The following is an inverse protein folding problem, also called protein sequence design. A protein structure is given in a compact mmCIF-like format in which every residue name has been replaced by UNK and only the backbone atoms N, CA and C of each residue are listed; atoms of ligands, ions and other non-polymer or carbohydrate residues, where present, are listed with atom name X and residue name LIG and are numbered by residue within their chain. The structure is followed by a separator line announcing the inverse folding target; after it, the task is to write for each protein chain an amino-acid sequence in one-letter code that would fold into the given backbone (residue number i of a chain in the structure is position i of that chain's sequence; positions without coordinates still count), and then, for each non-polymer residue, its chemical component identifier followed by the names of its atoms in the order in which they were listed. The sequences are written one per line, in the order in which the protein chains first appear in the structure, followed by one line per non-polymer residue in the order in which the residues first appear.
data_IF_195153523807
#
_entry.id   IF_195153523807
#
_cell.length_a   1.000
_cell.length_b   1.000
_cell.length_c   1.000
_cell.angle_alpha   90.00
_cell.angle_beta   90.00
_cell.angle_gamma   90.00
#
_symmetry.space_group_name_H-M   'P 1'
#
loop_
_entity.id
_entity.type
_entity.pdbx_description
1 polymer ?
#
# COMPACT_ATOMS: atom_id res chain seq x y z
N UNK A 1 4.58 -87.76 -32.33
CA UNK A 1 4.07 -87.46 -31.24
C UNK A 1 4.72 -86.47 -31.00
N UNK A 2 5.50 -86.38 -30.16
CA UNK A 2 6.69 -85.44 -29.64
C UNK A 2 6.69 -83.56 -30.21
N UNK A 3 7.17 -84.04 -31.35
CA UNK A 3 6.90 -82.49 -32.15
C UNK A 3 5.03 -81.75 -32.25
N UNK A 4 4.07 -82.77 -32.38
CA UNK A 4 2.79 -82.20 -32.28
C UNK A 4 2.58 -81.67 -31.10
N UNK A 5 2.94 -82.41 -30.09
CA UNK A 5 2.56 -81.50 -28.45
C UNK A 5 3.30 -80.38 -28.47
N UNK A 6 4.48 -80.26 -28.85
CA UNK A 6 5.16 -79.01 -28.84
C UNK A 6 4.96 -77.71 -29.93
N UNK A 7 4.05 -78.28 -31.14
CA UNK A 7 3.96 -77.12 -32.05
C UNK A 7 2.46 -77.02 -30.82
N UNK A 8 1.24 -77.62 -30.01
CA UNK A 8 0.32 -77.30 -29.53
C UNK A 8 0.32 -76.04 -28.33
N UNK A 9 1.78 -77.03 -27.62
CA UNK A 9 1.84 -75.92 -26.36
C UNK A 9 2.48 -74.77 -26.92
N UNK A 10 3.26 -74.23 -28.18
CA UNK A 10 4.00 -73.01 -28.53
C UNK A 10 2.50 -72.31 -29.15
N UNK A 11 1.69 -72.81 -30.03
CA UNK A 11 -0.12 -72.27 -30.18
C UNK A 11 -0.14 -71.50 -28.81
N UNK A 12 -0.66 -72.53 -27.74
CA UNK A 12 -1.62 -71.81 -26.70
C UNK A 12 -0.49 -70.85 -25.94
N UNK A 13 0.98 -71.26 -25.67
CA UNK A 13 1.94 -69.86 -25.29
C UNK A 13 1.72 -68.78 -26.21
N UNK A 14 1.61 -68.77 -27.51
CA UNK A 14 1.43 -67.62 -28.30
C UNK A 14 -0.49 -66.89 -27.58
N UNK A 15 -1.32 -67.80 -27.83
CA UNK A 15 -2.52 -66.92 -26.88
C UNK A 15 -2.78 -66.44 -25.57
N UNK A 16 -2.00 -67.08 -24.99
CA UNK A 16 -1.76 -66.48 -23.65
C UNK A 16 -1.11 -65.37 -23.23
N UNK A 17 -0.19 -65.45 -24.18
CA UNK A 17 1.13 -64.19 -24.54
C UNK A 17 0.75 -63.01 -25.04
N UNK A 18 -0.73 -63.32 -26.29
CA UNK A 18 -1.58 -62.20 -26.84
C UNK A 18 -2.31 -61.83 -26.03
N UNK A 19 -2.97 -62.59 -25.09
CA UNK A 19 -3.61 -62.38 -24.00
C UNK A 19 -3.43 -61.42 -22.94
N UNK A 20 -1.85 -61.75 -22.59
CA UNK A 20 -1.43 -60.90 -21.88
C UNK A 20 -1.23 -59.39 -22.32
N UNK A 21 -0.31 -59.68 -23.01
CA UNK A 21 0.02 -58.18 -24.14
C UNK A 21 -1.43 -57.43 -24.05
N UNK A 22 -2.49 -57.62 -24.80
CA UNK A 22 -4.01 -56.86 -24.91
C UNK A 22 -4.18 -56.41 -23.37
N UNK A 23 -4.14 -57.50 -22.23
CA UNK A 23 -4.60 -57.03 -21.37
C UNK A 23 -3.98 -55.99 -20.29
N UNK A 24 -2.72 -55.67 -20.27
CA UNK A 24 -1.81 -54.93 -20.16
C UNK A 24 -1.40 -53.87 -20.96
N UNK A 25 -1.77 -54.11 -22.33
CA UNK A 25 -2.08 -52.56 -22.89
C UNK A 25 -3.58 -52.29 -22.80
N UNK A 26 -4.29 -52.55 -22.00
CA UNK A 26 -5.47 -51.55 -21.62
C UNK A 26 -4.99 -51.68 -20.10
N UNK A 27 -4.58 -51.73 -19.52
CA UNK A 27 -3.85 -51.49 -17.96
C UNK A 27 -2.77 -50.44 -18.00
N UNK A 28 -2.26 -50.35 -19.05
CA UNK A 28 -1.16 -49.15 -19.24
C UNK A 28 -1.64 -47.79 -19.54
N UNK A 29 -3.01 -47.41 -20.45
CA UNK A 29 -3.56 -46.57 -20.60
C UNK A 29 -4.44 -46.08 -20.24
N UNK A 30 -4.74 -46.98 -18.84
CA UNK A 30 -6.00 -46.35 -18.22
C UNK A 30 -5.79 -45.91 -16.75
N UNK A 31 -4.69 -44.70 -16.78
CA UNK A 31 -4.45 -43.68 -15.73
C UNK A 31 -6.23 -43.28 -15.57
N UNK A 32 -6.72 -43.63 -14.64
CA UNK A 32 -7.84 -43.54 -14.73
C UNK A 32 -8.91 -42.50 -14.86
N UNK A 33 -9.26 -42.34 -15.55
CA UNK A 33 -10.16 -41.00 -16.33
C UNK A 33 -10.97 -40.02 -15.06
N UNK A 34 -11.24 -41.06 -13.84
CA UNK A 34 -12.27 -40.90 -12.87
C UNK A 34 -11.03 -40.46 -11.89
N UNK A 35 -9.94 -40.72 -11.63
CA UNK A 35 -8.78 -40.28 -10.75
C UNK A 35 -8.47 -38.79 -11.01
N UNK A 36 -8.18 -38.74 -12.02
CA UNK A 36 -8.37 -36.93 -12.74
C UNK A 36 -9.19 -36.04 -12.56
N UNK A 37 -10.32 -36.39 -13.05
CA UNK A 37 -12.37 -35.76 -12.52
C UNK A 37 -11.95 -35.61 -10.83
N UNK A 38 -11.83 -36.74 -9.93
CA UNK A 38 -11.89 -36.37 -9.00
C UNK A 38 -10.87 -35.20 -8.45
N UNK A 39 -9.56 -35.34 -8.99
CA UNK A 39 -8.39 -34.72 -8.43
C UNK A 39 -9.21 -32.86 -9.04
N UNK A 40 -10.17 -32.51 -10.37
CA UNK A 40 -10.10 -31.27 -10.75
C UNK A 40 -11.50 -30.65 -9.41
N UNK A 41 -12.38 -31.89 -9.50
CA UNK A 41 -13.40 -31.43 -8.23
C UNK A 41 -12.51 -31.46 -6.97
N UNK A 42 -11.61 -31.89 -6.35
CA UNK A 42 -10.75 -31.62 -5.07
C UNK A 42 -10.24 -30.13 -5.46
N UNK A 43 -9.93 -29.70 -6.52
CA UNK A 43 -9.13 -28.35 -6.65
C UNK A 43 -9.91 -27.27 -6.94
N UNK A 44 -11.09 -27.30 -7.69
CA UNK A 44 -11.95 -26.68 -8.03
C UNK A 44 -12.81 -26.16 -6.46
N UNK A 45 -12.90 -27.17 -5.39
CA UNK A 45 -13.53 -26.96 -4.41
C UNK A 45 -12.77 -26.13 -3.11
N UNK A 46 -11.32 -26.68 -3.17
CA UNK A 46 -10.44 -25.89 -2.41
C UNK A 46 -10.12 -24.35 -2.76
N UNK A 47 -10.08 -23.90 -4.14
CA UNK A 47 -9.88 -22.93 -4.73
C UNK A 47 -11.06 -22.01 -4.26
N UNK A 48 -12.91 -22.00 -4.29
CA UNK A 48 -13.63 -22.08 -3.83
C UNK A 48 -13.31 -21.54 -2.37
N UNK A 49 -12.77 -22.63 -2.06
CA UNK A 49 -12.96 -22.50 -0.08
C UNK A 49 -12.34 -21.35 0.07
N UNK A 50 -10.50 -20.94 -0.38
CA UNK A 50 -10.10 -20.32 -0.27
C UNK A 50 -10.08 -19.18 -0.42
N UNK A 51 -10.72 -18.70 -1.80
CA UNK A 51 -10.29 -17.42 -2.47
C UNK A 51 -11.89 -17.21 -2.52
N UNK A 52 -13.09 -17.56 -2.64
CA UNK A 52 -14.47 -17.42 -2.82
C UNK A 52 -14.48 -17.32 -4.47
N UNK A 53 -15.52 -17.40 -4.80
CA UNK A 53 -16.58 -17.35 -6.19
C UNK A 53 -16.18 -16.21 -7.28
N UNK A 54 -16.61 -14.88 -6.92
CA UNK A 54 -16.66 -13.69 -7.84
C UNK A 54 -15.84 -12.78 -8.17
N UNK A 55 -15.15 -12.31 -7.41
CA UNK A 55 -14.52 -10.71 -8.06
C UNK A 55 -13.05 -11.58 -8.72
N UNK A 56 -12.94 -12.75 -9.45
CA UNK A 56 -11.24 -12.87 -9.84
C UNK A 56 -11.52 -13.32 -11.08
N UNK A 57 -12.30 -12.98 -11.87
CA UNK A 57 -12.61 -13.10 -13.09
C UNK A 57 -12.38 -11.87 -13.76
N UNK A 58 -12.73 -10.67 -12.82
CA UNK A 58 -12.35 -9.35 -13.59
C UNK A 58 -11.08 -9.08 -13.47
N UNK A 59 -10.27 -9.52 -12.52
CA UNK A 59 -9.06 -9.06 -12.82
C UNK A 59 -8.38 -9.98 -13.87
N UNK A 60 -8.08 -11.29 -13.71
CA UNK A 60 -7.76 -11.94 -14.83
C UNK A 60 -7.52 -11.40 -16.08
N UNK A 61 -9.08 -10.98 -16.58
CA UNK A 61 -9.20 -10.11 -17.73
C UNK A 61 -8.46 -9.08 -18.10
N UNK A 62 -8.94 -8.08 -17.05
CA UNK A 62 -7.68 -6.96 -17.11
C UNK A 62 -6.35 -7.00 -17.02
N UNK A 63 -6.29 -8.38 -16.61
CA UNK A 63 -4.72 -8.36 -16.59
C UNK A 63 -3.68 -8.94 -17.69
N UNK A 64 -4.70 -9.79 -18.38
CA UNK A 64 -4.70 -10.41 -19.67
C UNK A 64 -4.37 -9.16 -20.96
N UNK A 65 -5.33 -8.83 -20.54
CA UNK A 65 -5.54 -6.90 -21.62
C UNK A 65 -4.56 -6.06 -21.30
N UNK A 66 -3.83 -5.94 -20.19
CA UNK A 66 -2.58 -5.48 -19.48
C UNK A 66 -1.65 -5.55 -20.37
N UNK A 67 -1.36 -6.86 -20.76
CA UNK A 67 -0.38 -7.98 -20.76
C UNK A 67 -0.56 -8.68 -22.16
N UNK A 68 -1.47 -7.89 -23.18
CA UNK A 68 -1.95 -7.93 -24.52
C UNK A 68 -0.54 -8.57 -25.33
N UNK A 69 0.68 -7.77 -25.27
CA UNK A 69 2.05 -8.05 -25.72
C UNK A 69 2.47 -8.95 -25.77
N UNK A 70 2.05 -10.10 -24.62
CA UNK A 70 2.86 -10.76 -24.72
C UNK A 70 2.12 -11.86 -25.49
N UNK A 71 2.87 -13.00 -26.38
CA UNK A 71 2.03 -14.01 -26.89
C UNK A 71 1.44 -14.63 -26.27
N UNK A 72 1.54 -15.39 -25.50
CA UNK A 72 0.49 -16.33 -24.46
C UNK A 72 -0.31 -15.95 -23.68
N UNK A 73 -0.11 -14.23 -23.58
CA UNK A 73 -1.75 -13.92 -23.03
C UNK A 73 -2.29 -13.25 -23.73
N UNK A 74 -2.14 -13.06 -24.92
CA UNK A 74 -3.06 -12.74 -26.32
C UNK A 74 -3.77 -14.07 -26.65
N UNK A 75 -2.77 -15.13 -26.52
CA UNK A 75 -3.69 -16.59 -27.06
C UNK A 75 -5.13 -17.10 -25.80
N UNK A 76 -4.05 -17.19 -24.34
CA UNK A 76 -5.35 -17.26 -23.52
C UNK A 76 -6.12 -16.09 -23.17
N UNK A 77 -6.47 -14.81 -23.83
CA UNK A 77 -7.61 -14.15 -23.85
C UNK A 77 -8.48 -14.56 -25.14
N UNK A 78 -7.60 -14.52 -26.37
CA UNK A 78 -8.79 -15.41 -26.75
C UNK A 78 -9.68 -16.58 -26.82
N UNK A 79 -8.95 -16.97 -25.85
CA UNK A 79 -9.51 -18.54 -25.61
C UNK A 79 -10.44 -18.49 -24.40
N UNK A 80 -10.49 -16.89 -23.65
CA UNK A 80 -11.00 -16.97 -22.49
C UNK A 80 -12.45 -17.66 -22.13
N UNK A 81 -13.11 -17.63 -23.11
CA UNK A 81 -14.71 -18.48 -22.92
C UNK A 81 -14.65 -19.54 -23.33
N UNK A 82 -13.47 -20.65 -23.44
CA UNK A 82 -13.36 -21.78 -23.36
C UNK A 82 -12.43 -22.36 -22.49
N UNK A 83 -12.08 -21.49 -21.77
CA UNK A 83 -10.97 -22.49 -20.35
C UNK A 83 -11.96 -22.68 -19.46
N UNK A 84 -11.25 -23.49 -18.96
CA UNK A 84 -11.77 -24.65 -17.85
C UNK A 84 -11.94 -23.18 -16.58
N UNK A 85 -13.28 -22.79 -15.57
CA UNK A 85 -13.82 -22.18 -14.41
C UNK A 85 -12.09 -22.55 -13.77
N UNK A 86 -11.98 -23.21 -13.51
CA UNK A 86 -10.44 -23.69 -12.92
C UNK A 86 -9.46 -22.88 -13.34
N UNK A 87 -8.72 -22.97 -14.69
CA UNK A 87 -7.63 -22.35 -15.23
C UNK A 87 -8.28 -20.77 -15.15
N UNK A 88 -9.53 -19.71 -15.36
CA UNK A 88 -9.99 -18.85 -14.76
C UNK A 88 -9.15 -18.25 -13.74
N UNK A 89 -9.53 -19.36 -12.87
CA UNK A 89 -9.62 -18.78 -11.47
C UNK A 89 -7.89 -19.10 -10.90
N UNK A 90 -7.46 -20.02 -11.41
CA UNK A 90 -5.94 -19.81 -11.54
C UNK A 90 -5.14 -18.56 -12.13
N UNK A 91 -5.18 -18.72 -13.28
CA UNK A 91 -5.06 -17.40 -14.48
C UNK A 91 -5.20 -15.41 -13.44
N UNK A 92 -6.40 -15.80 -12.27
CA UNK A 92 -6.68 -14.99 -11.75
C UNK A 92 -5.65 -14.77 -10.70
N UNK A 93 -5.35 -15.70 -9.99
CA UNK A 93 -4.53 -15.74 -9.10
C UNK A 93 -3.15 -15.41 -8.98
N UNK A 94 -2.33 -15.61 -10.64
CA UNK A 94 -1.33 -15.19 -10.96
C UNK A 94 -1.61 -13.69 -11.09
N UNK A 95 -2.70 -13.23 -11.96
CA UNK A 95 -2.94 -11.98 -11.74
C UNK A 95 -2.44 -11.22 -10.57
N UNK A 96 -3.24 -11.48 -9.48
CA UNK A 96 -3.91 -10.94 -7.91
C UNK A 96 -2.36 -11.11 -7.35
N UNK A 97 -1.28 -12.04 -7.47
CA UNK A 97 -0.01 -12.26 -7.12
C UNK A 97 0.71 -11.34 -7.72
N UNK A 98 0.93 -10.98 -9.35
CA UNK A 98 1.65 -9.86 -9.80
C UNK A 98 1.60 -8.76 -9.31
N UNK A 99 0.56 -8.34 -8.77
CA UNK A 99 -0.42 -6.94 -8.61
C UNK A 99 0.20 -6.79 -7.07
N UNK A 100 0.41 -7.60 -6.38
CA UNK A 100 0.56 -7.90 -4.85
C UNK A 100 2.14 -7.62 -5.44
N UNK A 101 3.02 -7.97 -5.80
CA UNK A 101 4.31 -7.91 -6.12
C UNK A 101 4.65 -6.81 -6.39
N UNK A 102 4.02 -6.07 -7.25
CA UNK A 102 4.11 -4.19 -7.33
C UNK A 102 3.64 -3.53 -5.95
N UNK A 103 2.47 -4.20 -5.64
CA UNK A 103 2.02 -2.95 -4.12
C UNK A 103 3.24 -3.31 -2.79
N UNK A 104 3.53 -4.17 -3.14
CA UNK A 104 5.26 -4.60 -2.26
C UNK A 104 6.22 -3.98 -2.39
N UNK A 105 6.72 -3.53 -3.51
CA UNK A 105 7.81 -2.84 -4.15
C UNK A 105 7.55 -1.66 -4.04
N UNK A 106 6.48 -1.03 -4.01
CA UNK A 106 5.58 0.11 -4.17
C UNK A 106 5.93 0.62 -2.34
N UNK A 107 5.17 0.32 -1.48
CA UNK A 107 5.32 -0.31 -0.44
C UNK A 107 6.52 -0.05 0.33
N UNK A 108 7.70 -0.74 -0.39
CA UNK A 108 9.08 -0.68 0.34
C UNK A 108 9.55 0.20 -0.07
N UNK A 109 9.80 1.09 -1.23
CA UNK A 109 10.04 2.33 -1.33
C UNK A 109 9.35 3.60 -0.88
N UNK A 110 8.24 3.95 -0.39
CA UNK A 110 7.36 4.34 0.29
C UNK A 110 7.92 4.21 1.90
N UNK A 111 8.29 3.28 2.42
CA UNK A 111 7.94 2.92 3.85
C UNK A 111 10.20 3.67 3.91
N UNK A 112 10.92 3.16 2.90
CA UNK A 112 12.26 3.94 2.86
C UNK A 112 12.06 5.53 2.78
N UNK A 113 11.39 5.88 1.99
CA UNK A 113 11.21 7.49 2.10
C UNK A 113 10.92 8.09 3.00
N UNK A 114 9.77 7.58 3.45
CA UNK A 114 9.09 8.06 5.04
C UNK A 114 10.23 8.02 6.15
N UNK A 115 11.11 6.65 6.19
CA UNK A 115 12.13 6.45 7.51
C UNK A 115 13.13 7.89 6.78
N UNK A 116 13.62 8.14 5.69
CA UNK A 116 14.48 9.05 5.82
C UNK A 116 14.21 10.21 5.52
N UNK A 117 12.75 10.67 5.33
CA UNK A 117 11.81 11.89 5.92
C UNK A 117 12.08 12.24 7.32
N UNK A 118 11.71 11.46 8.27
CA UNK A 118 11.98 11.17 9.83
C UNK A 118 12.73 11.81 10.26
N UNK A 119 13.86 11.24 9.47
CA UNK A 119 15.45 11.58 10.33
C UNK A 119 15.89 12.63 9.42
N UNK A 120 15.39 13.21 8.65
CA UNK A 120 16.04 14.62 8.01
C UNK A 120 14.45 15.97 9.03
N UNK A 121 13.57 15.45 9.56
CA UNK A 121 12.86 16.68 10.03
C UNK A 121 13.13 16.10 11.73
N UNK A 122 13.85 14.73 11.79
CA UNK A 122 14.66 14.66 13.67
C UNK A 122 16.11 15.65 13.98
N UNK A 123 16.56 15.84 12.60
CA UNK A 123 17.92 16.30 12.84
C UNK A 123 17.39 18.51 12.62
N UNK A 124 16.44 18.20 12.00
CA UNK A 124 16.12 19.83 11.61
C UNK A 124 15.34 19.98 13.22
N UNK A 125 14.45 19.80 13.80
CA UNK A 125 14.24 19.47 14.94
C UNK A 125 15.07 19.79 16.56
N UNK A 126 16.33 19.26 15.86
CA UNK A 126 17.52 18.90 16.85
C UNK A 126 18.50 20.63 16.75
N UNK A 127 18.11 20.75 15.56
CA UNK A 127 18.90 22.32 15.40
C UNK A 127 17.66 23.73 15.86
N UNK A 128 16.87 23.47 15.47
CA UNK A 128 16.03 24.31 16.04
C UNK A 128 15.67 24.57 17.62
N UNK A 129 15.78 23.20 18.02
CA UNK A 129 15.34 23.34 19.56
C UNK A 129 17.14 23.80 20.48
N UNK A 130 18.33 23.55 19.63
CA UNK A 130 19.36 24.37 20.65
C UNK A 130 19.46 25.72 19.94
N UNK A 131 19.43 25.76 19.01
CA UNK A 131 18.69 27.51 18.37
C UNK A 131 17.70 28.41 19.54
N UNK A 132 16.84 27.72 19.58
CA UNK A 132 15.73 27.95 20.72
C UNK A 132 15.93 27.75 22.06
N UNK A 133 16.82 27.54 22.78
CA UNK A 133 17.47 27.68 23.82
C UNK A 133 18.78 28.52 23.78
N UNK A 134 18.92 28.54 22.98
CA UNK A 134 19.79 29.84 22.99
C UNK A 134 19.56 31.23 22.83
N UNK A 135 18.43 31.80 22.51
CA UNK A 135 17.61 32.67 21.96
C UNK A 135 16.70 32.64 23.64
N UNK A 136 16.45 32.21 24.36
CA UNK A 136 15.75 31.55 25.77
C UNK A 136 16.67 32.29 26.75
N UNK A 137 18.33 31.79 26.55
CA UNK A 137 19.37 32.50 27.13
C UNK A 137 19.91 33.63 26.90
N UNK A 138 19.36 34.03 25.76
CA UNK A 138 19.73 35.25 25.52
C UNK A 138 18.97 35.90 25.94
N UNK A 139 17.92 36.51 26.06
CA UNK A 139 16.63 37.14 26.39
C UNK A 139 16.49 37.04 27.62
N UNK A 140 16.74 36.42 28.42
CA UNK A 140 17.03 36.07 29.86
C UNK A 140 17.96 37.08 30.68
N UNK A 141 19.04 36.91 29.86
CA UNK A 141 20.66 37.51 30.11
C UNK A 141 20.30 39.23 29.74
N UNK A 142 19.71 39.69 28.68
CA UNK A 142 18.38 40.97 28.56
C UNK A 142 17.96 41.33 29.42
N UNK A 143 17.05 40.90 30.26
CA UNK A 143 15.92 41.07 30.94
C UNK A 143 17.55 41.43 32.00
N UNK A 144 17.88 40.90 32.79
CA UNK A 144 19.06 41.08 33.80
C UNK A 144 19.88 42.08 33.39
N UNK A 145 20.53 42.29 32.42
CA UNK A 145 21.15 43.39 32.20
C UNK A 145 20.31 44.80 32.42
N UNK A 146 19.22 44.52 31.78
CA UNK A 146 18.52 46.20 31.98
C UNK A 146 17.93 46.06 33.45
N UNK A 147 17.95 45.51 34.39
CA UNK A 147 17.53 45.49 35.84
C UNK A 147 18.42 45.93 36.84
N UNK A 148 19.91 46.04 36.45
CA UNK A 148 21.09 46.24 37.24
C UNK A 148 21.87 46.93 36.98
N UNK A 149 21.70 48.33 37.62
CA UNK A 149 22.46 49.92 37.03
C UNK A 149 21.99 50.95 36.63
N UNK A 150 21.53 52.00 36.67
CA UNK A 150 22.05 52.49 37.92
C UNK A 150 21.45 54.03 38.05
N UNK A 151 21.58 54.49 39.57
CA UNK A 151 20.77 56.10 39.89
C UNK A 151 21.21 57.28 38.75
N UNK A 152 20.18 57.90 39.03
CA UNK A 152 20.61 59.45 38.75
C UNK A 152 21.12 60.27 37.72
N UNK A 153 20.38 60.54 36.48
CA UNK A 153 20.69 62.51 36.07
C UNK A 153 19.28 62.92 35.44
N UNK A 154 18.82 63.90 36.04
CA UNK A 154 18.29 64.79 35.98
C UNK A 154 18.24 65.14 33.96
N UNK A 155 17.07 64.72 33.34
CA UNK A 155 16.45 65.35 32.25
C UNK A 155 15.36 65.02 31.60
N UNK A 156 14.57 66.23 31.72
CA UNK A 156 12.79 66.23 31.80
C UNK A 156 12.47 65.80 30.17
N UNK A 157 12.68 65.07 29.29
CA UNK A 157 11.34 64.84 28.18
C UNK A 157 10.28 63.88 28.86
N UNK A 158 9.15 64.34 28.73
CA UNK A 158 8.28 63.65 28.73
C UNK A 158 8.22 62.98 27.47
N UNK A 159 7.29 61.40 27.50
CA UNK A 159 6.15 60.71 26.66
C UNK A 159 6.09 59.68 27.31
N UNK A 160 4.16 60.01 27.85
CA UNK A 160 3.94 58.53 28.59
C UNK A 160 3.60 58.37 29.62
N UNK A 161 2.40 58.19 30.49
CA UNK A 161 1.56 57.15 31.17
C UNK A 161 2.10 57.58 32.79
N UNK A 162 0.44 58.51 33.14
CA UNK A 162 -0.36 58.57 33.84
C UNK A 162 0.22 57.02 35.05
N UNK A 163 -0.27 57.73 36.33
CA UNK A 163 -0.65 56.36 37.25
C UNK A 163 -0.60 57.44 38.70
N UNK A 164 -2.24 57.71 38.83
CA UNK A 164 -2.25 57.59 40.73
C UNK A 164 -3.70 57.46 40.77
N UNK A 165 -3.97 56.26 41.14
CA UNK A 165 -5.32 56.00 41.83
C UNK A 165 -6.37 57.46 42.70
N UNK A 166 -7.64 56.85 42.81
CA UNK A 166 -8.77 57.61 43.63
C UNK A 166 -9.00 58.94 43.35
N UNK A 167 -10.13 58.91 42.25
CA UNK A 167 -11.05 59.76 42.64
C UNK A 167 -12.63 59.08 41.74
N UNK A 168 -13.80 58.76 42.22
CA UNK A 168 -14.92 58.85 41.76
C UNK A 168 -15.14 59.20 40.31
N UNK A 169 -15.72 58.33 39.42
CA UNK A 169 -16.95 58.43 38.58
C UNK A 169 -16.03 59.01 37.16
N UNK A 170 -17.17 57.62 36.56
CA UNK A 170 -17.40 57.67 34.68
C UNK A 170 -16.73 56.98 33.76
N UNK A 171 -16.56 55.62 33.66
CA UNK A 171 -16.64 55.51 32.17
C UNK A 171 -15.49 54.38 31.98
N UNK A 172 -15.20 52.85 31.35
CA UNK A 172 -14.90 52.71 30.17
C UNK A 172 -13.51 52.19 29.74
N UNK A 173 -12.90 50.62 29.38
CA UNK A 173 -12.43 50.71 28.04
C UNK A 173 -11.49 49.47 28.91
N UNK A 174 -11.10 48.31 28.95
CA UNK A 174 -10.23 47.04 28.77
C UNK A 174 -8.84 47.14 27.62
N UNK A 175 -7.72 47.35 28.19
CA UNK A 175 -6.58 46.57 26.99
C UNK A 175 -6.94 45.50 26.42
N UNK A 176 -7.26 45.52 24.84
CA UNK A 176 -6.87 43.92 24.41
C UNK A 176 -5.48 44.38 23.75
N UNK A 177 -4.51 42.71 24.06
CA UNK A 177 -3.59 43.06 23.41
C UNK A 177 -4.20 41.94 21.84
N UNK A 178 -4.19 42.58 21.26
CA UNK A 178 -4.26 41.49 19.72
C UNK A 178 -3.78 42.82 19.07
N UNK A 179 -2.48 42.44 18.41
CA UNK A 179 -1.99 43.27 16.80
C UNK A 179 -1.94 41.86 16.16
N UNK A 180 -2.48 42.14 14.42
CA UNK A 180 -2.40 41.26 13.38
C UNK A 180 -1.14 41.99 13.23
N UNK A 181 -0.40 40.90 12.90
CA UNK A 181 1.03 40.49 11.94
C UNK A 181 0.66 39.64 10.68
N UNK A 182 0.57 40.43 9.82
CA UNK A 182 0.61 39.97 8.43
C UNK A 182 1.73 40.08 7.70
N UNK A 183 2.26 38.33 8.02
CA UNK A 183 3.19 37.91 7.32
C UNK A 183 2.69 37.16 6.51
N UNK A 184 2.79 37.85 5.26
CA UNK A 184 2.32 37.12 3.53
C UNK A 184 3.61 35.99 3.45
N UNK A 185 3.18 34.69 3.81
CA UNK A 185 4.01 34.02 3.78
C UNK A 185 4.51 33.56 2.24
N UNK A 186 5.46 34.05 1.47
CA UNK A 186 6.03 33.94 0.18
C UNK A 186 6.49 32.79 0.05
N UNK A 187 5.16 31.87 -1.01
CA UNK A 187 5.74 30.92 -1.57
C UNK A 187 6.85 30.64 -2.73
N UNK A 188 7.69 31.68 -2.65
CA UNK A 188 8.10 31.90 -3.97
C UNK A 188 9.46 30.84 -3.91
N UNK A 189 9.90 30.13 -2.81
CA UNK A 189 10.77 29.26 -3.06
C UNK A 189 10.57 27.65 -2.67
N UNK A 190 9.39 27.14 -3.55
CA UNK A 190 9.36 25.90 -3.66
C UNK A 190 10.72 25.21 -4.13
N UNK A 191 11.21 24.46 -3.19
CA UNK A 191 11.90 23.32 -4.11
C UNK A 191 11.13 22.81 -5.11
N UNK A 192 11.48 22.55 -6.15
CA UNK A 192 11.07 21.98 -7.52
C UNK A 192 11.04 19.90 -7.25
N UNK A 193 12.06 19.61 -6.27
CA UNK A 193 12.08 18.51 -5.93
C UNK A 193 11.08 17.91 -4.92
N UNK A 194 10.04 18.34 -4.24
CA UNK A 194 8.96 18.02 -3.14
C UNK A 194 7.55 18.68 -4.27
N UNK A 195 7.29 17.12 -4.94
CA UNK A 195 6.09 17.37 -5.70
C UNK A 195 5.39 16.67 -4.14
N UNK A 196 3.94 17.13 -3.74
CA UNK A 196 3.11 16.65 -3.09
C UNK A 196 2.88 15.69 -3.32
N UNK A 197 2.59 14.60 -2.38
CA UNK A 197 1.82 12.84 -2.95
C UNK A 197 0.67 13.56 -3.48
N UNK A 198 0.11 12.74 -4.82
CA UNK A 198 -0.80 12.56 -5.59
C UNK A 198 -2.48 12.77 -4.20
N UNK A 199 -3.44 13.61 -4.25
CA UNK A 199 -4.23 13.32 -3.04
C UNK A 199 -4.83 12.30 -3.07
N UNK A 200 -4.56 11.37 -1.98
CA UNK A 200 -5.29 10.30 -1.64
C UNK A 200 -6.80 10.33 -2.32
N UNK A 201 -7.20 9.33 -2.92
CA UNK A 201 -8.37 9.75 -3.59
C UNK A 201 -9.14 8.82 -2.02
N UNK A 202 -10.48 9.95 -1.98
CA UNK A 202 -11.15 9.44 -0.82
C UNK A 202 -12.25 8.37 -1.02
N UNK A 203 -11.72 7.25 -0.78
CA UNK A 203 -12.25 6.19 -0.74
C UNK A 203 -13.50 5.67 0.36
N UNK A 204 -14.70 6.53 0.26
CA UNK A 204 -15.52 6.64 1.50
C UNK A 204 -16.92 6.86 1.02
N UNK A 205 -18.26 6.26 0.75
CA UNK A 205 -18.87 6.65 0.51
C UNK A 205 -19.63 6.85 1.92
N UNK A 206 -20.88 7.74 2.18
CA UNK A 206 -21.48 8.30 3.28
C UNK A 206 -21.05 9.00 4.19
N UNK A 207 -20.88 10.43 3.71
CA UNK A 207 -21.87 11.44 4.97
C UNK A 207 -22.77 11.98 4.34
N UNK A 208 -23.98 11.48 4.36
CA UNK A 208 -25.24 12.17 4.10
C UNK A 208 -25.91 12.76 5.47
N UNK A 209 -25.60 14.32 5.69
CA UNK A 209 -25.55 15.05 6.22
C UNK A 209 -27.21 15.17 6.39
N UNK A 210 -27.69 14.05 7.47
CA UNK A 210 -29.55 14.79 7.78
C UNK A 210 -29.06 16.15 8.35
N UNK A 211 -29.47 17.10 8.18
CA UNK A 211 -30.28 18.30 8.88
C UNK A 211 -31.55 18.09 9.43
N UNK A 212 -31.60 18.26 10.50
CA UNK A 212 -33.28 19.07 11.35
C UNK A 212 -33.62 20.30 10.75
#
# INVERSE_FOLDING_TARGET
MRNFDLEEEKKKLEEELNFYKFQSGRQLDEVSTVDLHEEQILLDALLTAMFGKDETTSTANSFLEAHSGVEECQKLLKMWTSLKPLTQKVIALAADAKNLEKDKDHLTINLRRAEEEVNVLFEENNILNEENKRLIRLCHREKHISGSGGGSLSGKVSIVRSTSILSVGKRKSSPKLSSPVEKKIDFGNLDPQRQPLSPLQSNSPESRMHKK
#
